data_IF_544006833060
#
_entry.id   IF_544006833060
#
_cell.length_a   1.000
_cell.length_b   1.000
_cell.length_c   1.000
_cell.angle_alpha   90.00
_cell.angle_beta   90.00
_cell.angle_gamma   90.00
#
_symmetry.space_group_name_H-M   'P 1'
#
loop_
_entity.id
_entity.type
_entity.pdbx_description
1 polymer ?
#
# COMPACT_ATOMS: atom_id res chain seq x y z
N UNK A 1 31.26 -53.50 -57.58
CA UNK A 1 30.96 -52.59 -55.93
C UNK A 1 30.95 -51.09 -57.37
N UNK A 2 30.00 -50.48 -57.83
CA UNK A 2 29.65 -49.34 -58.93
C UNK A 2 29.25 -48.37 -57.79
N UNK A 3 29.97 -47.14 -58.50
CA UNK A 3 29.87 -45.87 -57.97
C UNK A 3 28.83 -45.64 -59.15
N UNK A 4 27.49 -44.70 -58.95
CA UNK A 4 27.01 -43.95 -59.76
C UNK A 4 27.00 -42.72 -58.91
N UNK A 5 27.48 -41.99 -60.30
CA UNK A 5 27.72 -40.33 -60.13
C UNK A 5 26.01 -39.47 -60.80
N UNK A 6 25.97 -38.80 -59.95
CA UNK A 6 24.72 -38.11 -60.13
C UNK A 6 24.74 -36.48 -60.65
N UNK A 7 24.53 -36.60 -62.32
CA UNK A 7 24.93 -34.60 -62.97
C UNK A 7 23.97 -34.26 -62.61
N UNK A 8 23.93 -33.25 -61.38
CA UNK A 8 23.16 -32.02 -61.34
C UNK A 8 23.62 -30.70 -62.77
N UNK A 9 23.00 -31.09 -63.35
CA UNK A 9 22.65 -29.57 -64.44
C UNK A 9 22.14 -28.46 -63.79
N UNK A 10 23.26 -27.54 -63.83
CA UNK A 10 23.02 -26.09 -63.23
C UNK A 10 22.40 -24.91 -64.84
N UNK A 11 20.86 -25.30 -64.36
CA UNK A 11 19.95 -24.19 -65.41
C UNK A 11 20.55 -22.53 -64.82
N UNK A 12 20.76 -21.92 -65.52
CA UNK A 12 20.78 -20.16 -65.09
C UNK A 12 19.93 -19.72 -65.95
N UNK A 13 18.73 -19.08 -65.04
CA UNK A 13 17.45 -18.38 -65.26
C UNK A 13 18.56 -16.86 -65.00
N UNK A 14 18.23 -16.47 -66.48
CA UNK A 14 18.46 -15.04 -66.64
C UNK A 14 17.49 -13.98 -65.94
N UNK A 15 16.72 -13.30 -65.16
CA UNK A 15 15.97 -12.61 -64.78
C UNK A 15 16.52 -11.48 -65.46
N UNK A 16 15.67 -10.68 -66.11
CA UNK A 16 16.33 -9.36 -66.74
C UNK A 16 15.59 -8.41 -65.09
N UNK A 17 16.18 -7.21 -65.03
CA UNK A 17 15.94 -6.79 -63.61
C UNK A 17 15.21 -5.52 -64.71
N UNK A 18 13.60 -5.93 -65.27
CA UNK A 18 13.01 -4.17 -65.08
C UNK A 18 12.98 -3.35 -63.52
N UNK A 19 14.32 -2.58 -63.47
CA UNK A 19 14.34 -1.41 -62.63
C UNK A 19 12.73 -0.30 -62.53
N UNK A 20 11.48 -0.57 -62.32
CA UNK A 20 10.56 0.18 -61.91
C UNK A 20 11.07 1.06 -60.75
N UNK A 21 11.36 2.13 -60.92
CA UNK A 21 11.46 3.04 -59.86
C UNK A 21 10.13 3.60 -59.93
N UNK A 22 9.80 2.84 -58.38
CA UNK A 22 8.71 3.81 -57.68
C UNK A 22 8.95 3.43 -56.22
N UNK A 23 10.49 4.76 -55.96
CA UNK A 23 10.18 4.68 -54.48
C UNK A 23 8.60 5.31 -54.20
N UNK A 24 7.70 4.50 -53.53
CA UNK A 24 6.96 4.75 -52.79
C UNK A 24 7.48 5.72 -51.55
N UNK A 25 7.49 7.17 -51.37
CA UNK A 25 8.73 7.13 -50.07
C UNK A 25 6.96 6.98 -48.76
N UNK A 26 7.82 5.64 -48.28
CA UNK A 26 6.62 5.65 -46.89
C UNK A 26 6.75 6.42 -45.85
N UNK A 27 5.95 7.69 -46.40
CA UNK A 27 5.85 8.69 -45.53
C UNK A 27 5.26 8.19 -43.58
N UNK A 28 5.74 7.51 -43.05
CA UNK A 28 5.45 7.49 -41.55
C UNK A 28 5.22 8.43 -41.12
N UNK A 29 3.63 8.16 -40.67
CA UNK A 29 2.96 9.24 -39.98
C UNK A 29 3.64 9.86 -38.81
N UNK A 30 3.61 11.28 -39.16
CA UNK A 30 4.49 11.87 -38.06
C UNK A 30 4.05 11.38 -36.48
N UNK A 31 4.98 11.76 -35.96
CA UNK A 31 5.23 11.48 -34.28
C UNK A 31 4.34 12.24 -33.23
N UNK A 32 3.84 12.20 -32.96
CA UNK A 32 2.57 13.20 -32.45
C UNK A 32 3.16 13.23 -31.02
N UNK A 33 2.80 14.38 -30.23
CA UNK A 33 2.94 14.51 -28.61
C UNK A 33 1.51 13.52 -27.82
N UNK A 34 1.51 12.76 -26.83
CA UNK A 34 1.01 12.88 -25.72
C UNK A 34 1.00 12.84 -24.91
N UNK A 35 0.12 13.89 -23.53
CA UNK A 35 0.44 14.49 -22.47
C UNK A 35 -1.13 13.60 -21.83
N UNK A 36 -0.87 12.93 -20.77
CA UNK A 36 -1.73 12.04 -19.79
C UNK A 36 -1.12 12.66 -18.89
N UNK A 37 -2.37 13.28 -17.73
CA UNK A 37 -2.23 14.05 -16.87
C UNK A 37 -1.27 12.70 -15.55
N UNK A 38 -2.04 11.49 -15.78
CA UNK A 38 -1.95 10.80 -14.68
C UNK A 38 -1.11 9.20 -15.39
N UNK A 39 -0.77 8.58 -15.25
CA UNK A 39 0.20 7.51 -15.76
C UNK A 39 -0.32 6.15 -15.14
N UNK A 40 -0.50 7.05 -13.70
CA UNK A 40 -0.96 5.20 -13.34
C UNK A 40 -1.61 5.85 -12.01
N UNK A 41 -2.48 4.76 -11.82
CA UNK A 41 -4.22 5.35 -11.32
C UNK A 41 -4.32 3.89 -10.33
N UNK A 42 -4.94 3.94 -9.22
CA UNK A 42 -5.20 3.51 -8.29
C UNK A 42 -7.16 2.88 -8.13
N UNK A 43 -7.74 1.66 -8.28
CA UNK A 43 -8.65 1.27 -7.95
C UNK A 43 -8.83 0.66 -6.82
N UNK A 44 -10.18 0.36 -6.10
CA UNK A 44 -9.62 -0.64 -4.77
C UNK A 44 -10.87 -1.91 -5.39
N UNK A 45 -10.96 -2.84 -4.32
CA UNK A 45 -11.67 -4.28 -5.03
C UNK A 45 -13.18 -4.10 -5.49
N UNK A 46 -13.60 -3.27 -5.29
CA UNK A 46 -15.11 -3.41 -5.23
C UNK A 46 -14.98 -2.67 -7.07
N UNK A 47 -14.36 -2.25 -7.89
CA UNK A 47 -14.32 -1.74 -9.19
C UNK A 47 -14.89 0.13 -8.89
N UNK A 48 -15.13 0.72 -9.94
CA UNK A 48 -15.51 1.88 -9.96
C UNK A 48 -14.65 2.57 -10.95
N UNK A 49 -14.99 4.44 -11.36
CA UNK A 49 -14.49 4.76 -12.10
C UNK A 49 -13.12 6.19 -11.73
N UNK A 50 -12.66 6.00 -12.67
CA UNK A 50 -11.27 7.27 -12.13
C UNK A 50 -11.20 8.31 -13.29
N UNK A 51 -11.39 9.74 -13.54
CA UNK A 51 -11.01 10.28 -14.65
C UNK A 51 -9.77 10.68 -14.99
N UNK A 52 -9.26 10.82 -16.27
CA UNK A 52 -8.02 11.08 -16.67
C UNK A 52 -7.89 11.77 -17.50
N UNK A 53 -7.25 13.23 -17.79
CA UNK A 53 -6.84 14.29 -18.63
C UNK A 53 -5.92 13.66 -19.81
N UNK A 54 -6.45 13.73 -20.80
CA UNK A 54 -5.37 13.10 -21.99
C UNK A 54 -5.67 14.25 -22.93
N UNK A 55 -4.40 14.92 -23.22
CA UNK A 55 -4.11 15.94 -25.05
C UNK A 55 -2.94 15.07 -25.87
N UNK A 56 -3.49 15.56 -27.28
CA UNK A 56 -2.67 15.09 -28.10
C UNK A 56 -2.43 16.33 -29.33
N UNK A 57 -0.97 16.20 -29.80
CA UNK A 57 -1.67 17.17 -31.45
C UNK A 57 -2.36 16.71 -32.30
N UNK A 58 -3.11 15.95 -32.19
CA UNK A 58 -4.09 14.95 -32.69
C UNK A 58 -5.39 14.46 -32.28
N UNK A 59 -6.38 14.10 -33.10
CA UNK A 59 -7.24 13.09 -32.52
C UNK A 59 -6.66 11.74 -32.22
N UNK A 60 -7.08 11.21 -30.99
CA UNK A 60 -6.31 9.99 -30.17
C UNK A 60 -7.75 8.98 -30.40
N UNK A 61 -7.68 7.37 -30.24
CA UNK A 61 -8.05 6.54 -29.55
C UNK A 61 -7.72 6.00 -28.57
N UNK A 62 -8.53 5.44 -27.72
CA UNK A 62 -8.09 4.49 -26.07
C UNK A 62 -8.83 3.54 -26.37
N UNK A 63 -8.18 2.97 -25.72
CA UNK A 63 -8.07 1.04 -25.47
C UNK A 63 -7.75 0.64 -24.49
N UNK A 64 -8.75 -0.92 -23.60
CA UNK A 64 -7.85 -1.41 -22.76
C UNK A 64 -8.28 -2.88 -23.52
N UNK A 65 -6.90 -3.49 -23.61
CA UNK A 65 -6.42 -4.92 -24.29
C UNK A 65 -7.16 -5.64 -22.78
N UNK A 66 -7.10 -5.34 -21.55
CA UNK A 66 -7.74 -6.31 -20.31
C UNK A 66 -8.93 -5.85 -19.97
N UNK A 67 -9.47 -7.35 -19.85
CA UNK A 67 -10.89 -7.26 -20.42
C UNK A 67 -11.84 -6.97 -19.00
N UNK A 68 -11.29 -6.69 -17.84
CA UNK A 68 -11.87 -5.87 -16.86
C UNK A 68 -12.10 -4.23 -16.90
N UNK A 69 -11.20 -3.79 -17.72
CA UNK A 69 -11.31 -2.35 -18.24
C UNK A 69 -11.93 -2.01 -19.03
N UNK A 70 -12.61 -0.91 -18.65
CA UNK A 70 -13.30 -0.24 -19.96
C UNK A 70 -12.80 1.50 -19.99
N UNK A 71 -13.23 1.97 -21.35
CA UNK A 71 -12.45 3.36 -21.23
C UNK A 71 -13.47 3.85 -21.85
N UNK A 72 -14.08 5.35 -21.71
CA UNK A 72 -14.96 5.97 -22.18
C UNK A 72 -15.14 7.60 -22.01
N UNK A 73 -14.74 8.27 -23.66
CA UNK A 73 -14.68 7.55 -24.63
C UNK A 73 -13.95 7.41 -25.13
N UNK A 74 -13.96 6.40 -26.04
CA UNK A 74 -12.92 5.38 -27.12
C UNK A 74 -11.94 6.29 -27.77
N UNK A 75 -12.07 7.84 -27.86
CA UNK A 75 -10.78 8.20 -28.34
C UNK A 75 -11.50 9.63 -28.21
N UNK A 76 -10.94 10.85 -28.45
CA UNK A 76 -10.99 12.18 -28.92
C UNK A 76 -11.59 12.79 -30.63
N UNK A 77 -12.20 13.74 -30.45
CA UNK A 77 -12.26 14.63 -31.01
C UNK A 77 -12.03 15.91 -31.79
N UNK A 78 -11.02 15.68 -31.21
CA UNK A 78 -10.11 16.83 -31.14
C UNK A 78 -9.05 16.85 -30.65
N UNK A 79 -7.95 17.80 -29.57
CA UNK A 79 -6.79 17.93 -29.18
C UNK A 79 -6.94 16.82 -27.40
N UNK A 80 -8.26 16.79 -26.79
CA UNK A 80 -8.01 16.64 -25.54
C UNK A 80 -9.12 15.98 -25.39
N UNK A 81 -9.32 14.91 -24.52
CA UNK A 81 -10.60 14.56 -24.05
C UNK A 81 -10.24 13.96 -22.02
N UNK A 82 -11.25 13.97 -20.83
CA UNK A 82 -11.60 13.59 -20.27
C UNK A 82 -11.92 12.14 -20.73
N UNK A 83 -10.83 11.01 -20.39
CA UNK A 83 -11.17 9.47 -20.48
C UNK A 83 -11.31 9.24 -18.74
N UNK A 84 -12.83 8.52 -19.18
CA UNK A 84 -13.46 7.72 -17.69
C UNK A 84 -13.35 6.62 -18.04
N UNK A 85 -12.03 6.04 -17.04
CA UNK A 85 -12.07 4.46 -16.84
C UNK A 85 -12.58 3.48 -15.51
N UNK A 86 -13.10 2.62 -16.18
CA UNK A 86 -14.10 2.26 -15.01
C UNK A 86 -13.46 0.29 -15.17
N UNK A 87 -13.11 0.17 -13.87
CA UNK A 87 -12.68 -1.40 -13.61
C UNK A 87 -14.03 -2.16 -13.06
N UNK A 88 -14.22 -3.77 -13.05
CA UNK A 88 -15.16 -4.09 -12.76
C UNK A 88 -14.60 -4.84 -11.72
N UNK A 89 -15.20 -5.09 -10.60
CA UNK A 89 -14.94 -5.58 -9.38
C UNK A 89 -13.92 -7.15 -9.09
N UNK A 90 -12.52 -6.71 -8.47
CA UNK A 90 -12.32 -7.79 -8.36
C UNK A 90 -12.70 -9.05 -7.42
N UNK A 91 -12.65 -9.97 -7.29
CA UNK A 91 -12.86 -11.01 -6.26
C UNK A 91 -11.67 -11.91 -6.07
N UNK A 92 -10.08 -11.76 -6.53
CA UNK A 92 -8.66 -12.35 -6.99
C UNK A 92 -7.88 -11.77 -6.17
N UNK A 93 -6.61 -11.67 -6.12
CA UNK A 93 -5.74 -10.99 -6.17
C UNK A 93 -5.70 -9.63 -6.72
N UNK A 94 -4.43 -8.65 -6.28
CA UNK A 94 -4.08 -7.99 -6.77
C UNK A 94 -4.07 -7.93 -8.43
N UNK A 95 -4.31 -7.15 -9.02
CA UNK A 95 -4.06 -6.96 -10.73
C UNK A 95 -4.00 -5.18 -11.12
N UNK A 96 -3.07 -5.89 -12.38
CA UNK A 96 -2.78 -4.38 -12.80
C UNK A 96 -3.14 -4.98 -14.63
N UNK A 97 -3.50 -3.48 -14.89
CA UNK A 97 -4.05 -3.64 -16.59
C UNK A 97 -3.75 -2.27 -17.20
N UNK A 98 -3.78 -1.77 -17.81
CA UNK A 98 -3.69 -0.17 -18.79
C UNK A 98 -4.81 -0.13 -19.81
N UNK A 99 -4.53 0.97 -20.15
CA UNK A 99 -5.21 2.13 -20.91
C UNK A 99 -4.34 2.13 -21.94
N UNK A 100 -4.45 2.19 -23.25
CA UNK A 100 -3.97 2.13 -24.34
C UNK A 100 -4.47 3.75 -25.29
N UNK A 101 -3.29 4.92 -25.47
CA UNK A 101 -3.29 5.97 -26.18
C UNK A 101 -2.60 5.53 -26.98
N UNK A 102 -3.61 5.92 -28.40
CA UNK A 102 -2.63 6.07 -29.57
C UNK A 102 -3.36 7.12 -30.61
N UNK A 103 -2.34 7.83 -30.92
CA UNK A 103 -2.25 9.44 -32.10
C UNK A 103 -1.67 9.24 -33.03
N UNK A 104 -1.73 9.02 -33.71
CA UNK A 104 -0.75 9.43 -35.41
C UNK A 104 -0.21 8.13 -35.56
N UNK A 105 1.57 8.19 -35.27
CA UNK A 105 2.38 7.15 -35.20
C UNK A 105 2.88 7.28 -33.59
N UNK A 106 2.82 7.81 -32.31
CA UNK A 106 2.60 7.85 -31.25
C UNK A 106 1.52 7.01 -29.94
N UNK A 107 2.13 6.05 -29.31
CA UNK A 107 1.74 5.24 -28.88
C UNK A 107 2.18 5.67 -27.14
N UNK A 108 0.88 6.02 -26.20
CA UNK A 108 1.58 5.45 -25.14
C UNK A 108 0.41 5.11 -23.69
N UNK A 109 0.69 4.86 -22.32
CA UNK A 109 -0.50 3.91 -21.66
C UNK A 109 -0.72 5.03 -20.30
N UNK A 110 -2.18 4.21 -19.34
CA UNK A 110 -2.33 4.76 -18.34
C UNK A 110 -2.50 2.98 -17.51
N UNK A 111 -1.61 2.99 -16.79
CA UNK A 111 -1.36 2.07 -15.44
C UNK A 111 -2.52 2.17 -14.75
N UNK A 112 -3.00 0.78 -14.67
CA UNK A 112 -4.21 0.66 -13.32
C UNK A 112 -3.73 -0.64 -12.73
N UNK A 113 -3.68 -0.45 -11.69
CA UNK A 113 -3.40 -1.22 -10.70
C UNK A 113 -5.21 -0.98 -9.74
N UNK A 114 -5.44 -2.41 -9.88
CA UNK A 114 -6.78 -2.37 -8.59
C UNK A 114 -6.56 -3.98 -7.40
N UNK A 115 -6.47 -3.10 -6.14
CA UNK A 115 -6.22 -4.17 -5.07
C UNK A 115 -7.13 -5.37 -5.16
N UNK A 116 -6.51 -6.24 -4.48
CA UNK A 116 -7.25 -7.58 -4.47
C UNK A 116 -8.88 -7.34 -3.80
N UNK A 117 -9.13 -8.50 -4.00
CA UNK A 117 -10.91 -8.94 -3.54
C UNK A 117 -10.70 -9.40 -2.32
N UNK A 118 -12.11 -8.97 -1.31
CA UNK A 118 -12.28 -9.81 -0.25
C UNK A 118 -12.22 -11.47 -0.18
N UNK A 119 -11.75 -11.70 0.94
CA UNK A 119 -11.79 -13.05 0.69
C UNK A 119 -13.12 -13.58 1.84
N UNK A 120 -13.60 -14.60 1.24
CA UNK A 120 -14.65 -14.79 1.81
C UNK A 120 -14.76 -15.77 2.80
N UNK A 121 -13.21 -16.59 3.12
CA UNK A 121 -13.05 -17.75 3.71
C UNK A 121 -12.44 -16.91 5.20
N UNK A 122 -12.21 -15.68 5.09
CA UNK A 122 -11.78 -14.59 6.59
C UNK A 122 -12.92 -14.41 7.15
N UNK A 123 -13.08 -14.97 8.46
CA UNK A 123 -14.02 -14.61 9.47
C UNK A 123 -13.18 -14.04 10.38
N UNK A 124 -13.89 -12.81 11.04
CA UNK A 124 -13.99 -12.38 12.25
C UNK A 124 -14.25 -13.48 13.63
N UNK A 125 -13.40 -13.16 14.07
CA UNK A 125 -13.62 -13.67 15.76
C UNK A 125 -15.01 -13.86 16.73
N UNK A 126 -15.28 -12.49 16.49
CA UNK A 126 -16.16 -11.74 17.27
C UNK A 126 -17.67 -11.98 15.67
N UNK A 127 -18.59 -12.19 16.52
CA UNK A 127 -20.09 -12.68 15.97
C UNK A 127 -20.59 -11.27 15.50
N UNK A 128 -21.37 -10.90 14.75
CA UNK A 128 -21.97 -10.25 13.67
C UNK A 128 -20.80 -9.05 13.28
N UNK A 129 -19.94 -8.98 12.77
CA UNK A 129 -18.72 -8.80 12.04
C UNK A 129 -18.65 -9.10 10.22
N UNK A 130 -18.37 -8.39 9.37
CA UNK A 130 -18.12 -9.13 8.29
C UNK A 130 -17.23 -8.33 7.73
N UNK A 131 -15.99 -8.89 6.89
CA UNK A 131 -14.89 -8.27 6.34
C UNK A 131 -15.18 -7.14 5.21
N UNK A 132 -14.50 -6.19 5.29
CA UNK A 132 -14.91 -4.97 4.68
C UNK A 132 -13.63 -4.09 3.91
N UNK A 133 -12.29 -5.19 4.44
CA UNK A 133 -11.17 -4.44 3.74
C UNK A 133 -10.26 -5.00 4.33
N UNK A 134 -9.29 -6.32 3.29
CA UNK A 134 -7.84 -6.85 3.48
C UNK A 134 -7.03 -6.74 2.45
N UNK A 135 -5.70 -6.44 3.05
CA UNK A 135 -4.67 -6.65 2.44
C UNK A 135 -3.96 -8.27 3.05
N UNK A 136 -3.45 -9.14 2.25
CA UNK A 136 -2.90 -10.28 2.59
C UNK A 136 -1.71 -10.14 2.87
N UNK A 137 -1.07 -8.94 1.70
CA UNK A 137 0.13 -9.54 0.95
C UNK A 137 0.67 -10.26 -0.26
N UNK A 138 -0.62 -11.02 -0.58
CA UNK A 138 0.03 -11.78 -1.87
C UNK A 138 0.28 -11.19 -2.95
N UNK A 139 0.83 -9.56 -3.44
CA UNK A 139 1.23 -9.35 -4.06
C UNK A 139 2.66 -9.81 -4.61
N UNK A 140 3.52 -8.74 -5.24
CA UNK A 140 4.88 -8.86 -5.31
C UNK A 140 5.50 -6.84 -5.10
N UNK A 141 4.57 -5.98 -4.51
CA UNK A 141 4.56 -4.94 -4.27
C UNK A 141 3.67 -4.27 -3.25
N UNK A 142 3.76 -3.28 -2.50
CA UNK A 142 2.94 -2.61 -1.76
C UNK A 142 1.78 -1.96 -2.33
N UNK A 143 0.42 -2.54 -2.15
CA UNK A 143 -0.95 -2.27 -3.16
C UNK A 143 -1.32 -0.94 -3.02
N UNK A 144 -2.33 -0.80 -3.44
CA UNK A 144 -2.90 0.80 -4.17
C UNK A 144 -3.43 1.37 -3.07
N UNK A 145 -3.82 0.24 -1.99
CA UNK A 145 -4.65 1.26 -0.79
C UNK A 145 -3.63 1.58 0.11
N UNK A 146 -2.26 1.41 -0.31
CA UNK A 146 -1.43 2.34 1.15
C UNK A 146 -0.56 3.54 0.30
N UNK A 147 -0.73 4.01 1.18
CA UNK A 147 0.28 5.76 1.01
C UNK A 147 1.14 5.72 2.01
N UNK A 148 2.61 5.66 0.98
CA UNK A 148 4.05 6.11 1.11
C UNK A 148 3.86 7.51 2.36
N UNK A 149 4.14 7.83 3.33
CA UNK A 149 4.96 8.85 4.05
C UNK A 149 6.17 9.24 3.65
N UNK A 150 6.64 10.18 3.41
CA UNK A 150 7.94 10.74 2.50
C UNK A 150 8.42 11.63 3.62
N UNK A 151 9.18 11.49 4.71
CA UNK A 151 9.76 12.24 5.69
C UNK A 151 10.98 12.12 6.19
N UNK A 152 11.66 13.17 6.32
CA UNK A 152 13.15 13.42 6.88
C UNK A 152 13.15 12.67 8.58
N UNK A 153 14.28 12.33 9.24
CA UNK A 153 14.97 12.10 10.22
C UNK A 153 14.48 13.44 11.19
N UNK A 154 14.09 12.98 12.62
CA UNK A 154 13.60 14.50 13.26
C UNK A 154 12.47 14.87 13.00
N UNK A 155 11.55 14.15 11.71
CA UNK A 155 9.94 14.95 11.74
C UNK A 155 9.17 14.83 12.81
N UNK A 156 9.32 13.88 13.67
CA UNK A 156 8.54 13.32 15.06
C UNK A 156 9.53 12.69 15.59
N UNK A 157 8.63 13.06 16.94
CA UNK A 157 9.57 12.31 18.00
C UNK A 157 10.72 12.47 18.35
N UNK A 158 11.65 12.99 17.40
CA UNK A 158 13.17 13.04 17.06
C UNK A 158 13.64 11.79 16.98
N UNK A 159 12.49 11.20 15.95
CA UNK A 159 13.01 9.87 15.11
C UNK A 159 14.24 9.54 14.13
N UNK A 160 15.38 8.75 14.24
CA UNK A 160 16.57 9.29 13.49
C UNK A 160 16.40 8.41 11.95
N UNK A 161 15.49 7.52 11.53
CA UNK A 161 14.96 7.24 10.27
C UNK A 161 14.78 8.36 9.42
N UNK A 162 14.84 8.59 8.09
CA UNK A 162 14.23 9.19 6.91
C UNK A 162 12.96 7.75 6.46
N UNK A 163 11.84 8.19 6.71
CA UNK A 163 10.78 7.63 6.09
C UNK A 163 10.84 7.78 4.56
N UNK A 164 10.95 6.43 3.48
CA UNK A 164 11.19 6.81 2.51
C UNK A 164 10.35 5.79 1.64
N UNK A 165 9.57 6.04 0.37
CA UNK A 165 9.51 5.35 -0.92
C UNK A 165 10.51 4.76 -1.77
N UNK A 166 11.01 3.40 -1.20
CA UNK A 166 11.68 2.50 -2.22
C UNK A 166 11.56 0.58 -1.14
N UNK A 167 11.38 0.48 -2.53
CA UNK A 167 11.48 -1.45 -2.56
C UNK A 167 12.46 -2.16 -1.86
N UNK A 168 13.40 -0.98 -1.49
CA UNK A 168 14.12 -1.85 -0.28
C UNK A 168 13.94 -1.75 1.51
N UNK A 169 12.77 -0.19 1.86
CA UNK A 169 12.40 -0.48 3.04
C UNK A 169 10.76 -0.76 2.94
N UNK A 170 9.89 -1.18 2.09
CA UNK A 170 9.35 -1.74 1.87
C UNK A 170 8.93 -2.83 0.74
N UNK A 171 8.73 -4.07 1.15
CA UNK A 171 8.96 -4.63 -0.02
C UNK A 171 7.50 -6.23 0.35
N UNK A 172 6.98 -6.52 -0.75
CA UNK A 172 5.72 -7.44 -0.80
C UNK A 172 6.30 -8.69 -1.15
N UNK A 173 6.14 -9.96 -0.42
CA UNK A 173 6.04 -11.22 -1.45
C UNK A 173 6.48 -12.62 -0.71
N UNK A 174 6.35 -13.40 -0.78
CA UNK A 174 5.99 -14.93 -0.51
C UNK A 174 4.37 -14.30 0.67
N UNK A 175 3.83 -13.68 0.60
CA UNK A 175 2.47 -13.45 1.15
C UNK A 175 2.69 -12.44 2.44
N UNK A 176 3.95 -12.02 2.27
CA UNK A 176 3.80 -10.94 3.71
C UNK A 176 4.45 -9.68 3.36
N UNK A 177 4.13 -8.51 3.69
CA UNK A 177 5.02 -7.60 3.82
C UNK A 177 5.53 -7.43 4.60
N UNK A 178 7.42 -6.67 4.15
CA UNK A 178 8.53 -6.42 5.06
C UNK A 178 8.75 -4.74 4.81
N UNK A 179 8.70 -4.27 6.45
CA UNK A 179 9.16 -3.21 6.28
C UNK A 179 10.50 -3.38 7.07
N UNK A 180 11.62 -2.45 6.11
CA UNK A 180 12.71 -2.55 7.17
C UNK A 180 13.44 -1.66 7.45
N UNK A 181 14.28 -1.80 8.53
CA UNK A 181 15.02 -0.47 9.01
C UNK A 181 16.93 -0.76 8.41
N UNK A 182 16.95 -0.09 7.66
CA UNK A 182 18.16 0.12 6.74
C UNK A 182 19.46 1.41 7.02
N UNK A 183 20.88 0.23 6.98
CA UNK A 183 21.59 2.17 6.95
C UNK A 183 22.04 1.70 5.25
N UNK A 184 21.65 2.62 4.39
CA UNK A 184 22.01 2.83 3.11
C UNK A 184 23.07 4.31 2.81
N UNK A 185 24.24 3.95 3.00
CA UNK A 185 25.96 4.77 3.04
C UNK A 185 25.81 5.88 4.28
N UNK A 186 25.54 5.41 5.36
CA UNK A 186 25.18 6.52 6.69
C UNK A 186 23.95 6.52 7.04
N UNK A 187 22.86 6.65 5.87
CA UNK A 187 21.78 7.34 6.15
C UNK A 187 20.45 5.99 6.65
N UNK A 188 20.45 6.44 7.95
CA UNK A 188 19.12 5.14 8.50
C UNK A 188 17.96 5.11 7.67
N UNK A 189 17.18 4.39 6.45
CA UNK A 189 15.76 4.57 6.32
C UNK A 189 14.67 3.81 6.40
N UNK A 190 13.84 3.80 6.40
CA UNK A 190 12.65 2.77 7.00
C UNK A 190 11.51 3.60 6.08
N UNK A 191 10.05 2.57 6.45
CA UNK A 191 8.78 2.80 5.64
C UNK A 191 7.70 3.26 6.86
N UNK A 192 6.74 3.92 6.63
CA UNK A 192 5.68 4.29 7.57
C UNK A 192 4.62 4.40 5.94
N UNK A 193 3.70 3.57 6.09
CA UNK A 193 2.28 3.33 5.54
C UNK A 193 1.12 3.14 6.01
N UNK A 194 0.10 3.87 5.28
CA UNK A 194 -1.09 4.17 5.37
C UNK A 194 -2.29 3.70 4.98
N UNK A 195 -3.12 2.78 5.60
CA UNK A 195 -3.92 2.31 4.73
C UNK A 195 -4.74 3.02 4.18
N UNK A 196 -5.82 3.33 3.08
CA UNK A 196 -6.85 4.08 2.86
C UNK A 196 -6.87 5.38 3.31
N UNK A 197 -5.84 6.06 3.39
CA UNK A 197 -5.62 7.20 4.27
C UNK A 197 -6.62 8.03 4.05
N UNK A 198 -7.06 8.53 3.00
CA UNK A 198 -8.84 9.38 2.99
C UNK A 198 -9.76 9.05 2.87
N UNK A 199 -10.36 7.33 3.33
CA UNK A 199 -11.34 6.88 3.56
C UNK A 199 -11.28 6.62 4.96
N UNK A 200 -10.63 6.18 5.31
CA UNK A 200 -10.37 4.85 6.51
C UNK A 200 -11.46 3.83 6.74
N UNK A 201 -11.93 4.09 7.91
CA UNK A 201 -13.15 3.23 8.93
C UNK A 201 -13.57 3.52 10.15
N UNK A 202 -14.57 4.10 10.18
CA UNK A 202 -15.38 4.45 11.27
C UNK A 202 -16.03 3.12 12.14
N UNK A 203 -15.53 2.55 13.41
CA UNK A 203 -15.84 1.30 14.39
C UNK A 203 -15.65 0.36 13.69
N UNK A 204 -15.32 -1.26 13.99
CA UNK A 204 -14.87 -2.31 13.29
C UNK A 204 -13.95 -3.08 14.77
N UNK A 205 -13.84 -4.36 13.90
CA UNK A 205 -12.82 -5.37 14.46
C UNK A 205 -11.64 -4.81 13.55
N UNK A 206 -10.59 -4.33 14.03
CA UNK A 206 -9.14 -4.03 13.16
C UNK A 206 -7.80 -4.93 13.50
N UNK A 207 -7.44 -5.84 12.73
CA UNK A 207 -6.49 -6.82 12.69
C UNK A 207 -5.15 -6.80 12.44
N UNK A 208 -4.26 -7.20 12.74
CA UNK A 208 -2.69 -7.48 12.04
C UNK A 208 -2.32 -8.61 12.69
N UNK A 209 -1.66 -9.76 11.72
CA UNK A 209 -0.83 -10.02 11.94
C UNK A 209 0.75 -9.89 11.73
N UNK A 210 1.54 -9.72 12.86
CA UNK A 210 2.90 -9.22 13.05
C UNK A 210 3.87 -9.67 13.89
N UNK A 211 5.02 -10.08 13.28
CA UNK A 211 6.26 -10.57 13.60
C UNK A 211 7.30 -9.18 13.81
N UNK A 212 8.00 -8.72 15.02
CA UNK A 212 8.14 -7.79 15.11
C UNK A 212 9.90 -7.87 15.37
N UNK A 213 10.80 -6.61 14.85
CA UNK A 213 11.63 -6.57 14.73
C UNK A 213 12.39 -6.31 15.82
N UNK A 214 13.99 -7.16 15.50
CA UNK A 214 14.82 -7.20 16.90
C UNK A 214 15.81 -6.11 17.04
N UNK A 215 16.37 -5.84 18.25
CA UNK A 215 17.69 -4.79 18.17
C UNK A 215 16.90 -3.56 18.98
N UNK A 216 17.89 -3.08 20.11
CA UNK A 216 17.95 -2.42 20.34
C UNK A 216 17.77 -0.64 20.00
N UNK A 217 16.86 0.18 19.96
CA UNK A 217 16.92 1.31 18.80
C UNK A 217 15.24 0.90 18.29
N UNK A 218 15.18 -0.32 17.63
CA UNK A 218 13.53 -0.21 17.08
C UNK A 218 12.45 0.56 17.41
N UNK A 219 11.36 0.70 16.85
CA UNK A 219 9.78 1.42 17.14
C UNK A 219 9.12 0.69 16.20
N UNK A 220 8.43 -0.41 16.27
CA UNK A 220 7.42 -0.75 15.20
C UNK A 220 6.29 -0.39 15.88
N UNK A 221 4.98 -0.16 14.87
CA UNK A 221 3.95 0.42 15.72
C UNK A 221 2.66 -0.66 13.96
N UNK A 222 1.75 -0.66 15.00
CA UNK A 222 0.47 -1.13 14.24
C UNK A 222 -0.72 -0.37 14.94
N UNK A 223 -1.19 1.10 14.21
CA UNK A 223 -1.76 1.76 14.92
C UNK A 223 -2.59 2.79 14.12
N UNK A 224 -3.90 4.06 14.62
CA UNK A 224 -4.38 4.68 13.26
C UNK A 224 -4.68 6.32 14.35
N UNK A 225 -4.73 6.87 12.86
CA UNK A 225 -4.78 8.22 12.65
C UNK A 225 -6.23 8.83 12.49
N UNK A 226 -6.88 9.96 12.30
CA UNK A 226 -8.22 10.21 11.84
C UNK A 226 -7.78 11.05 10.67
N UNK A 227 -9.05 10.68 9.63
CA UNK A 227 -8.73 10.83 8.27
C UNK A 227 -8.73 12.52 8.17
N UNK A 228 -9.62 13.25 9.13
CA UNK A 228 -9.87 14.29 9.18
C UNK A 228 -8.36 15.17 10.42
N UNK A 229 -7.60 14.88 10.24
CA UNK A 229 -6.52 15.34 11.61
C UNK A 229 -6.83 16.66 11.34
N UNK A 230 -6.51 17.23 11.90
CA UNK A 230 -5.93 18.85 12.61
C UNK A 230 -5.30 18.76 13.80
N UNK A 231 -5.36 18.25 15.02
CA UNK A 231 -4.34 18.56 16.36
C UNK A 231 -4.36 17.39 17.31
N UNK A 232 -3.23 17.36 17.30
CA UNK A 232 -3.13 15.86 18.34
C UNK A 232 -2.67 16.96 19.87
N UNK A 233 -3.55 16.28 20.48
CA UNK A 233 -4.23 14.44 21.08
C UNK A 233 -5.62 14.79 20.40
N UNK A 234 -5.69 16.31 20.54
CA UNK A 234 -7.40 16.63 20.56
C UNK A 234 -8.32 16.01 19.31
N UNK A 235 -7.93 15.26 18.25
CA UNK A 235 -8.64 14.43 17.49
C UNK A 235 -8.47 12.82 17.70
N UNK A 236 -7.31 12.75 18.09
CA UNK A 236 -7.51 11.20 18.83
C UNK A 236 -6.23 10.58 18.13
N UNK A 237 -5.45 9.38 18.69
CA UNK A 237 -4.73 8.67 18.25
C UNK A 237 -4.59 7.53 18.93
N UNK A 238 -4.59 6.15 18.05
CA UNK A 238 -5.06 4.47 18.63
C UNK A 238 -4.26 3.55 18.62
N UNK A 239 -3.09 3.28 19.57
CA UNK A 239 -1.95 2.60 19.24
C UNK A 239 -2.70 0.97 19.51
N UNK A 240 -2.43 0.41 18.76
CA UNK A 240 -3.13 -1.20 18.81
C UNK A 240 -2.25 -2.19 18.78
N UNK A 241 -0.80 -1.89 18.32
CA UNK A 241 0.26 -2.38 19.12
C UNK A 241 2.04 -1.35 19.03
N UNK A 242 2.59 -1.33 20.01
CA UNK A 242 3.78 -0.73 19.55
C UNK A 242 4.49 -1.62 20.16
N UNK A 243 5.77 -1.87 19.95
CA UNK A 243 7.33 -2.02 21.00
C UNK A 243 8.55 -1.10 21.09
N UNK A 244 9.42 -1.54 21.86
CA UNK A 244 10.51 -0.60 21.68
C UNK A 244 11.76 -1.83 22.10
N UNK A 245 12.47 -1.57 21.24
CA UNK A 245 13.35 -3.00 21.26
C UNK A 245 14.53 -3.10 22.19
N UNK A 246 14.71 -1.83 23.34
CA UNK A 246 15.09 -2.48 25.03
C UNK A 246 14.28 -3.25 25.50
N UNK A 247 13.24 -3.47 25.32
CA UNK A 247 12.36 -3.85 25.95
C UNK A 247 11.62 -4.96 25.60
N UNK A 248 12.25 -5.81 24.73
CA UNK A 248 11.84 -6.54 23.78
C UNK A 248 10.75 -7.70 24.79
N UNK A 249 9.71 -7.80 23.13
CA UNK A 249 8.67 -8.93 23.40
C UNK A 249 7.66 -8.26 24.65
N UNK A 250 7.71 -7.02 24.75
CA UNK A 250 6.93 -6.18 25.59
C UNK A 250 6.17 -5.56 24.74
N UNK A 251 4.47 -5.46 24.17
CA UNK A 251 3.62 -4.88 23.72
C UNK A 251 2.83 -4.05 24.43
N UNK A 252 2.48 -2.74 23.88
CA UNK A 252 1.75 -1.81 24.62
C UNK A 252 0.84 -1.30 23.79
N UNK A 253 -0.52 -1.51 24.01
CA UNK A 253 -1.57 -0.77 24.02
C UNK A 253 -2.19 0.10 23.89
N UNK A 254 -1.87 1.43 23.39
CA UNK A 254 -1.97 2.82 23.88
C UNK A 254 -3.66 3.93 23.33
N UNK A 255 -4.42 4.89 23.71
CA UNK A 255 -4.89 5.93 23.65
C UNK A 255 -4.39 7.41 24.05
N UNK A 256 -4.36 7.51 22.86
CA UNK A 256 -4.09 9.18 23.37
C UNK A 256 -5.54 10.65 22.42
N UNK A 257 -5.54 11.06 23.70
CA UNK A 257 -6.81 12.63 23.64
C UNK A 257 -6.27 13.14 25.05
N UNK A 258 -6.87 14.66 24.71
CA UNK A 258 -6.70 15.63 25.01
C UNK A 258 -6.81 15.06 26.65
N UNK A 259 -7.68 13.94 27.40
CA UNK A 259 -8.02 13.73 28.68
C UNK A 259 -6.22 12.81 28.73
N UNK A 260 -5.70 12.04 28.28
CA UNK A 260 -4.52 11.18 27.89
C UNK A 260 -3.50 11.27 26.74
N UNK A 261 -2.80 11.68 27.32
CA UNK A 261 -1.48 11.63 26.48
C UNK A 261 -0.23 12.12 27.12
N UNK A 262 0.75 11.85 26.63
CA UNK A 262 2.89 11.82 27.03
C UNK A 262 2.62 12.91 27.75
N UNK A 263 2.06 14.18 27.48
CA UNK A 263 2.37 15.46 28.62
C UNK A 263 1.46 16.20 29.69
N UNK A 264 0.18 15.04 29.84
CA UNK A 264 -0.81 15.22 30.76
C UNK A 264 -0.85 14.60 31.58
N UNK A 265 -2.39 14.32 31.70
CA UNK A 265 -2.85 13.43 32.93
C UNK A 265 -2.51 11.58 32.46
N UNK A 266 -2.98 10.62 33.29
CA UNK A 266 -2.72 9.37 32.98
C UNK A 266 -2.88 8.89 31.89
N UNK A 267 -2.10 7.76 31.08
CA UNK A 267 -2.23 7.24 29.96
C UNK A 267 -2.98 6.04 30.17
N UNK A 268 -3.98 6.23 29.00
CA UNK A 268 -4.92 4.84 29.10
C UNK A 268 -3.69 4.04 28.20
N UNK A 269 -3.27 2.76 28.75
CA UNK A 269 -2.30 2.01 28.18
C UNK A 269 -2.32 0.40 28.84
N UNK A 270 -1.96 -0.80 28.13
CA UNK A 270 -1.78 -1.80 28.82
C UNK A 270 -0.42 -2.28 28.11
N UNK A 271 0.67 -2.82 28.81
CA UNK A 271 1.45 -3.58 28.49
C UNK A 271 1.38 -5.61 28.72
N UNK A 272 1.78 -5.89 27.66
CA UNK A 272 1.73 -7.27 27.51
C UNK A 272 3.03 -7.92 26.87
N UNK A 273 3.43 -9.10 28.10
CA UNK A 273 4.79 -9.79 27.54
C UNK A 273 4.18 -10.74 26.73
N UNK A 274 4.84 -11.23 25.64
CA UNK A 274 4.31 -12.31 24.52
C UNK A 274 5.89 -12.50 24.26
N UNK A 275 6.21 -13.34 24.72
CA UNK A 275 7.44 -13.95 24.81
C UNK A 275 8.47 -14.15 23.41
N UNK A 276 7.56 -14.27 22.64
CA UNK A 276 8.26 -14.85 20.86
C UNK A 276 7.67 -13.63 19.62
N UNK A 277 7.05 -12.45 20.28
CA UNK A 277 6.92 -11.21 19.42
C UNK A 277 7.51 -10.73 18.42
N UNK A 278 9.31 -11.25 19.09
CA UNK A 278 10.27 -11.00 17.64
C UNK A 278 10.36 -12.60 17.54
N UNK A 279 10.03 -13.80 17.20
CA UNK A 279 10.72 -14.70 16.50
C UNK A 279 9.52 -15.72 15.87
N UNK A 280 7.45 -15.01 16.59
CA UNK A 280 6.82 -15.52 15.25
C UNK A 280 5.81 -14.70 15.13
N UNK A 281 4.88 -14.94 14.33
CA UNK A 281 3.86 -13.89 14.23
C UNK A 281 2.86 -13.96 15.27
N UNK A 282 2.16 -12.76 15.63
CA UNK A 282 1.01 -12.74 16.51
C UNK A 282 0.18 -11.45 16.34
N UNK A 283 -1.27 -11.58 16.29
CA UNK A 283 -2.18 -11.28 16.21
C UNK A 283 -2.66 -10.23 17.13
N UNK A 284 -2.38 -8.99 17.01
CA UNK A 284 -2.83 -7.40 17.35
C UNK A 284 -3.88 -6.95 16.52
N UNK A 285 -5.39 -6.81 17.56
CA UNK A 285 -6.51 -5.89 17.38
C UNK A 285 -7.24 -5.50 18.24
N UNK A 286 -7.95 -4.26 17.51
CA UNK A 286 -9.04 -4.09 18.41
C UNK A 286 -10.69 -4.06 18.02
N UNK A 287 -11.39 -4.46 19.01
CA UNK A 287 -12.37 -3.63 18.57
C UNK A 287 -12.78 -2.43 19.08
N UNK A 288 -13.29 -2.11 18.34
CA UNK A 288 -13.86 -0.54 18.24
C UNK A 288 -14.95 0.01 18.03
N UNK A 289 -16.03 0.44 18.96
CA UNK A 289 -17.54 0.68 18.64
C UNK A 289 -17.42 2.76 19.93
N UNK A 290 -19.14 2.85 19.23
CA UNK A 290 -19.34 3.82 19.47
C UNK A 290 -19.16 4.12 21.56
N UNK A 291 -19.12 3.11 21.59
CA UNK A 291 -19.00 3.09 23.47
C UNK A 291 -17.93 2.82 24.34
N UNK A 292 -17.03 1.34 23.92
CA UNK A 292 -15.78 0.97 23.80
C UNK A 292 -14.68 0.81 22.75
N UNK A 293 -13.24 0.63 23.04
CA UNK A 293 -12.57 0.10 22.54
C UNK A 293 -11.63 -0.61 23.62
N UNK A 294 -11.98 -2.15 22.72
CA UNK A 294 -11.12 -3.34 23.27
C UNK A 294 -9.86 -3.85 22.55
N UNK A 295 -8.57 -3.98 23.21
CA UNK A 295 -7.56 -4.25 22.48
C UNK A 295 -7.35 -5.93 22.71
N UNK A 296 -6.48 -6.16 22.15
CA UNK A 296 -6.40 -8.13 22.04
C UNK A 296 -4.78 -8.09 21.31
N UNK A 297 -4.42 -9.33 22.41
CA UNK A 297 -3.43 -9.98 21.60
C UNK A 297 -3.72 -11.51 21.83
N UNK A 298 -3.55 -11.92 20.45
CA UNK A 298 -3.66 -13.66 20.07
C UNK A 298 -5.12 -13.76 20.67
N UNK A 299 -6.05 -13.06 20.69
CA UNK A 299 -7.46 -12.93 21.02
C UNK A 299 -7.56 -12.75 22.82
N UNK A 300 -6.57 -12.56 23.22
CA UNK A 300 -6.63 -12.41 24.58
C UNK A 300 -6.71 -11.08 25.08
N UNK A 301 -7.60 -10.43 25.87
CA UNK A 301 -7.87 -8.65 25.99
C UNK A 301 -7.08 -8.76 26.73
N UNK A 302 -6.16 -7.27 26.64
CA UNK A 302 -5.16 -6.60 27.42
C UNK A 302 -5.62 -5.36 27.63
N UNK A 303 -6.56 -4.70 27.59
CA UNK A 303 -7.27 -2.96 27.54
C UNK A 303 -8.56 -2.69 27.04
N UNK A 304 -9.28 -2.67 27.96
CA UNK A 304 -10.69 -1.98 27.58
C UNK A 304 -10.72 -0.26 28.09
N UNK A 305 -11.40 0.52 27.36
CA UNK A 305 -11.50 1.90 27.72
C UNK A 305 -12.90 2.29 26.81
N UNK A 306 -13.48 2.81 28.13
CA UNK A 306 -14.78 3.30 28.01
C UNK A 306 -15.10 4.80 27.58
N UNK A 307 -15.98 4.90 26.76
CA UNK A 307 -16.72 6.18 26.39
C UNK A 307 -17.48 6.79 27.72
N UNK A 308 -17.26 7.21 28.57
CA UNK A 308 -17.62 7.79 29.62
C UNK A 308 -18.83 8.83 29.71
N UNK A 309 -18.81 9.33 28.47
CA UNK A 309 -19.98 10.42 27.53
C UNK A 309 -19.46 11.73 28.39
N UNK A 310 -17.91 11.81 28.93
CA UNK A 310 -17.68 12.98 29.31
C UNK A 310 -17.44 14.05 28.25
N UNK A 311 -17.51 13.48 27.01
CA UNK A 311 -17.28 14.30 25.93
C UNK A 311 -15.62 13.79 24.72
N UNK A 312 -15.19 14.96 23.97
CA UNK A 312 -14.52 15.05 22.99
C UNK A 312 -13.36 14.85 23.69
N UNK A 313 -12.85 15.59 25.16
CA UNK A 313 -11.41 15.67 25.30
C UNK A 313 -11.13 14.11 25.86
N UNK A 314 -12.33 13.18 26.42
CA UNK A 314 -11.68 11.71 26.66
C UNK A 314 -12.11 11.16 25.45
N UNK A 315 -13.50 11.51 24.54
CA UNK A 315 -13.45 10.79 23.57
C UNK A 315 -13.55 11.20 21.86
N UNK A 316 -12.26 11.71 21.27
CA UNK A 316 -12.60 12.05 20.11
C UNK A 316 -12.68 10.92 18.71
N UNK A 317 -12.53 9.57 19.42
CA UNK A 317 -13.13 8.61 18.20
C UNK A 317 -14.05 7.71 18.01
N UNK A 318 -15.15 9.07 17.15
CA UNK A 318 -16.13 9.02 16.59
C UNK A 318 -15.99 9.28 15.10
N UNK A 319 -15.55 9.63 14.38
CA UNK A 319 -14.67 9.78 13.03
C UNK A 319 -14.20 8.44 12.43
N UNK A 320 -14.47 8.74 11.35
CA UNK A 320 -13.00 7.55 10.47
C UNK A 320 -11.56 7.92 10.78
N UNK A 321 -10.81 6.60 11.22
CA UNK A 321 -9.59 6.50 11.34
C UNK A 321 -8.73 5.38 10.21
N UNK A 322 -7.74 5.67 10.05
CA UNK A 322 -7.03 4.89 9.24
C UNK A 322 -5.65 4.21 9.55
N UNK A 323 -5.46 2.99 9.50
CA UNK A 323 -4.54 2.10 10.08
C UNK A 323 -2.93 2.57 9.49
N UNK A 324 -2.29 2.68 10.16
CA UNK A 324 -0.75 3.02 9.68
C UNK A 324 0.29 1.93 10.76
N UNK A 325 1.11 1.41 9.49
CA UNK A 325 2.23 0.43 9.95
C UNK A 325 3.74 1.36 9.57
N UNK A 326 4.53 1.39 10.79
CA UNK A 326 5.69 1.96 10.18
C UNK A 326 6.92 1.00 11.55
N UNK A 327 8.10 1.56 10.73
CA UNK A 327 9.28 0.63 12.08
C UNK A 327 10.08 2.36 12.25
N UNK A 328 9.98 2.64 13.40
CA UNK A 328 11.00 4.00 13.35
C UNK A 328 12.40 3.23 14.08
N UNK A 329 13.10 4.56 14.33
CA UNK A 329 14.79 4.20 14.85
C UNK A 329 14.79 5.00 15.93
N UNK A 330 14.93 4.95 17.14
CA UNK A 330 15.30 5.51 18.49
C UNK A 330 14.40 6.93 18.46
N UNK A 331 14.51 7.87 18.57
CA UNK A 331 13.50 8.79 18.96
C UNK A 331 13.31 8.51 20.39
N UNK A 332 12.71 9.85 20.80
CA UNK A 332 11.98 10.44 22.38
C UNK A 332 11.80 9.05 22.90
N UNK A 333 11.10 7.75 22.25
CA UNK A 333 10.87 6.10 23.18
C UNK A 333 11.78 5.55 22.95
N UNK A 334 12.03 4.66 21.21
CA UNK A 334 12.70 3.38 20.99
C UNK A 334 14.51 4.05 21.50
N UNK A 335 14.76 5.49 21.04
CA UNK A 335 15.83 6.10 21.85
C UNK A 335 16.29 5.69 22.87
N UNK A 336 15.34 5.44 24.06
CA UNK A 336 15.52 5.55 25.40
C UNK A 336 16.62 5.26 26.24
N UNK A 337 17.55 3.67 25.35
CA UNK A 337 18.18 2.89 26.52
C UNK A 337 19.39 2.88 25.77
N UNK A 338 19.28 3.48 24.59
CA UNK A 338 20.70 3.53 23.68
C UNK A 338 20.20 3.22 22.15
N UNK A 339 21.09 3.13 21.31
CA UNK A 339 20.86 2.28 20.15
C UNK A 339 21.93 1.30 20.11
N UNK A 340 21.74 0.20 19.16
CA UNK A 340 22.82 -0.75 18.95
C UNK A 340 22.41 -0.86 16.81
N UNK A 341 22.84 -0.21 16.60
CA UNK A 341 23.00 -0.20 14.91
C UNK A 341 23.84 -1.54 14.25
N UNK A 342 24.00 -3.12 15.43
CA UNK A 342 24.57 -3.94 14.77
C UNK A 342 23.42 -4.58 14.17
N UNK A 343 22.30 -4.10 14.86
CA UNK A 343 20.67 -4.75 14.55
C UNK A 343 20.42 -4.97 13.14
N UNK A 344 21.59 -3.68 12.24
CA UNK A 344 20.61 -3.38 11.24
C UNK A 344 20.91 -4.28 10.09
N UNK A 345 20.79 -4.81 9.38
CA UNK A 345 18.95 -4.49 8.80
C UNK A 345 17.84 -4.90 9.94
N UNK A 346 17.20 -4.32 10.42
CA UNK A 346 15.78 -5.04 11.17
C UNK A 346 14.63 -4.96 10.42
N UNK A 347 13.87 -6.11 10.38
CA UNK A 347 12.72 -6.40 9.44
C UNK A 347 11.53 -6.17 10.86
N UNK A 348 10.00 -5.79 10.33
CA UNK A 348 8.86 -5.75 10.74
C UNK A 348 8.31 -6.45 9.99
N UNK A 349 8.00 -7.60 10.39
CA UNK A 349 7.11 -8.57 8.80
C UNK A 349 5.53 -8.93 9.10
N UNK A 350 4.55 -8.67 7.83
CA UNK A 350 3.70 -8.43 8.74
C UNK A 350 2.81 -9.36 7.61
N UNK A 351 1.90 -10.34 8.08
CA UNK A 351 1.23 -11.51 7.27
C UNK A 351 -0.04 -10.45 6.70
N UNK A 352 -0.56 -9.90 7.44
CA UNK A 352 -1.70 -9.54 7.25
C UNK A 352 -2.42 -8.12 7.54
N UNK A 353 -3.45 -7.54 7.58
CA UNK A 353 -3.76 -6.44 7.85
C UNK A 353 -5.91 -6.21 7.52
N UNK A 354 -6.28 -6.93 8.17
CA UNK A 354 -7.90 -6.59 8.03
C UNK A 354 -9.20 -6.19 8.89
N UNK A 355 -9.63 -5.12 8.55
CA UNK A 355 -11.17 -4.36 9.05
C UNK A 355 -12.20 -5.68 8.59
N UNK A 356 -13.19 -5.15 9.94
CA UNK A 356 -14.30 -6.01 9.74
C UNK A 356 -15.25 -4.98 10.40
N UNK A 357 -16.44 -4.72 9.63
CA UNK A 357 -17.42 -3.78 10.51
C UNK A 357 -18.70 -4.66 10.83
N UNK A 358 -19.47 -4.03 11.81
CA UNK A 358 -20.71 -5.10 12.27
C UNK A 358 -21.44 -4.46 11.09
N UNK A 359 -22.70 -5.80 10.31
CA UNK A 359 -23.52 -5.96 9.60
C UNK A 359 -24.52 -4.47 10.00
#
# INVERSE_FOLDING_TARGET
MKKTMILTSLFAVVIGIMACSNETDITYAPQQSITIAQKSLSIGNNGGSVNVEVSSDHEFTAYSPDSWLSVSPTGSIGKSATLTITAEANTGAERTGKVVIWSGGSRDSINIMQAAGLQDDIKCPLSGYELVWNDEFNGSKVGADWTWEVQPAGWVNNELQNYVQDDKVAQVGNGTLKINLINDGGTIKSARLYARKNTGWQYGYIEASIKLPKGKGTWPAFWMMPVNFKSWPGDGEIDIMEEVGYDANVVVSTIHCNKYNNGGTAIESARKSVPTAQSDFHKYAMEWTKDYMTFYVDDEKILTYNNDGSGKDAWPFDAAFYPILNLAWGGAWGGQQGLDESCLPATMEVDYVRVFQKK
#
